data_IF_643235629928
#
_entry.id   IF_643235629928
#
_cell.length_a   1.000
_cell.length_b   1.000
_cell.length_c   1.000
_cell.angle_alpha   90.00
_cell.angle_beta   90.00
_cell.angle_gamma   90.00
#
_symmetry.space_group_name_H-M   'P 1'
#
loop_
_entity.id
_entity.type
_entity.pdbx_description
1 polymer ?
#
# COMPACT_ATOMS: atom_id res chain seq x y z
N UNK A 1 2.60 0.07 7.31
CA UNK A 1 3.02 1.19 6.52
C UNK A 1 3.22 0.83 4.79
N UNK A 2 3.39 -0.22 4.45
CA UNK A 2 3.38 -0.58 2.84
C UNK A 2 1.99 -0.34 2.37
N UNK A 3 1.08 -0.64 3.20
CA UNK A 3 -0.51 -0.26 2.18
C UNK A 3 -0.90 0.66 2.06
N UNK A 4 -0.27 1.24 3.10
CA UNK A 4 -1.04 2.67 3.56
C UNK A 4 0.32 3.65 2.23
N UNK A 5 1.45 3.52 2.47
CA UNK A 5 2.01 4.43 1.26
C UNK A 5 1.95 4.11 -0.11
N UNK A 6 1.22 2.82 -0.69
CA UNK A 6 1.06 2.73 -1.77
C UNK A 6 -0.95 2.71 -2.25
N UNK A 7 -1.37 3.08 -1.55
CA UNK A 7 -2.78 3.60 -1.52
C UNK A 7 -2.37 5.33 -1.61
N UNK A 8 -1.64 5.94 -1.13
CA UNK A 8 -1.35 7.20 -0.95
C UNK A 8 -0.39 7.89 -2.34
N UNK A 9 0.39 6.77 -2.73
CA UNK A 9 0.88 6.64 -3.89
C UNK A 9 0.17 6.29 -5.38
N UNK A 10 -0.76 5.74 -5.47
CA UNK A 10 -1.72 5.41 -6.64
C UNK A 10 -2.61 6.59 -6.59
N UNK A 11 -3.12 7.29 -5.09
CA UNK A 11 -4.19 8.05 -5.46
C UNK A 11 -3.94 9.21 -5.79
N UNK A 12 -2.21 9.60 -5.46
CA UNK A 12 -1.50 10.77 -5.92
C UNK A 12 -1.25 10.56 -7.09
N UNK A 13 -0.53 9.76 -7.73
CA UNK A 13 -0.09 9.77 -8.93
C UNK A 13 -1.61 10.04 -10.30
N UNK A 14 -2.72 9.27 -9.41
CA UNK A 14 -3.91 9.11 -10.54
C UNK A 14 -4.40 10.54 -10.46
N UNK A 15 -4.26 11.40 -9.65
CA UNK A 15 -5.05 12.77 -9.42
C UNK A 15 -4.28 13.37 -10.53
N UNK A 16 -2.89 13.49 -10.62
CA UNK A 16 -1.87 14.19 -11.66
C UNK A 16 -1.34 13.30 -12.98
N UNK A 17 -0.87 12.63 -12.86
CA UNK A 17 -0.35 11.83 -14.07
C UNK A 17 -0.95 10.22 -13.97
N UNK A 18 -2.26 9.61 -14.25
CA UNK A 18 -2.66 8.30 -14.39
C UNK A 18 -1.67 7.72 -14.96
N UNK A 19 -1.10 7.64 -16.11
CA UNK A 19 -0.60 7.09 -16.94
C UNK A 19 1.11 6.68 -16.21
N UNK A 20 1.25 7.11 -15.25
CA UNK A 20 2.56 6.64 -14.66
C UNK A 20 2.29 6.03 -13.25
N UNK A 21 1.22 5.80 -12.83
CA UNK A 21 0.46 4.73 -12.03
C UNK A 21 1.12 3.39 -11.75
N UNK A 22 1.81 2.66 -13.05
CA UNK A 22 2.48 1.86 -13.09
C UNK A 22 3.82 1.55 -12.92
N UNK A 23 4.43 2.33 -12.93
CA UNK A 23 5.95 2.72 -13.04
C UNK A 23 6.28 3.23 -11.71
N UNK A 24 5.19 4.09 -11.12
CA UNK A 24 5.01 4.23 -9.23
C UNK A 24 4.83 3.62 -8.18
N UNK A 25 4.10 2.52 -8.71
CA UNK A 25 3.34 0.94 -7.61
C UNK A 25 4.89 0.12 -7.72
N UNK A 26 5.36 0.19 -8.81
CA UNK A 26 6.73 -0.64 -9.07
C UNK A 26 7.74 -0.38 -8.22
N UNK A 27 7.96 0.94 -8.32
CA UNK A 27 9.03 2.14 -7.46
C UNK A 27 8.49 1.96 -5.73
N UNK A 28 7.77 2.30 -5.47
CA UNK A 28 7.12 2.17 -4.23
C UNK A 28 6.98 0.82 -3.83
N UNK A 29 6.84 -0.49 -4.51
CA UNK A 29 6.60 -1.87 -3.80
C UNK A 29 8.56 -2.27 -3.63
N UNK A 30 9.23 -1.99 -5.10
CA UNK A 30 10.43 -2.13 -4.73
C UNK A 30 11.05 -1.00 -3.43
N UNK A 31 10.51 0.09 -3.40
CA UNK A 31 11.13 0.58 -1.46
C UNK A 31 10.98 -0.12 -0.89
N UNK A 32 9.30 -0.22 -0.37
CA UNK A 32 8.78 -0.46 0.64
C UNK A 32 9.66 -2.03 1.01
N UNK A 33 10.17 -2.77 0.08
CA UNK A 33 10.81 -4.25 0.54
C UNK A 33 11.68 -3.83 1.17
N UNK A 34 12.43 -3.08 1.13
CA UNK A 34 13.56 -2.87 1.42
C UNK A 34 13.54 -1.65 2.92
N UNK A 35 12.56 -0.98 3.10
CA UNK A 35 12.38 0.35 3.77
C UNK A 35 11.53 -0.66 5.22
N UNK A 36 10.47 -1.45 4.66
CA UNK A 36 9.45 -1.64 6.03
C UNK A 36 10.23 -3.11 6.18
N UNK A 37 9.43 -2.89 7.51
CA UNK A 37 10.11 -4.51 7.81
C UNK A 37 9.11 -5.77 7.77
N UNK A 38 8.12 -5.57 7.16
CA UNK A 38 7.46 -6.05 6.44
C UNK A 38 7.92 -6.75 5.21
N UNK A 39 8.60 -6.35 4.64
CA UNK A 39 9.23 -6.74 3.47
C UNK A 39 7.49 -6.60 2.10
N UNK A 40 6.97 -5.23 2.31
CA UNK A 40 6.12 -4.82 0.92
C UNK A 40 5.13 -6.22 1.39
N UNK A 41 4.25 -6.57 2.90
CA UNK A 41 3.17 -7.19 2.90
C UNK A 41 1.77 -5.89 2.55
N UNK A 42 1.15 -5.60 0.94
CA UNK A 42 0.71 -4.72 1.10
C UNK A 42 -0.62 -5.09 -0.27
N UNK A 43 -0.85 -6.43 -0.14
CA UNK A 43 -2.31 -7.12 -0.69
C UNK A 43 -2.07 -8.75 0.14
N UNK A 44 -3.30 -8.58 0.42
CA UNK A 44 -3.76 -9.75 1.52
C UNK A 44 -3.81 -11.41 0.37
N UNK A 45 -3.94 -10.58 -0.56
CA UNK A 45 -3.95 -12.55 -1.75
C UNK A 45 -2.02 -12.70 -2.18
N UNK A 46 -1.73 -11.82 -1.89
CA UNK A 46 -0.30 -11.77 -2.19
C UNK A 46 0.39 -12.19 -0.37
N UNK A 47 -0.11 -11.76 0.33
CA UNK A 47 0.20 -12.21 1.73
C UNK A 47 -0.06 -13.58 1.76
N UNK A 48 -1.46 -14.19 1.68
CA UNK A 48 -1.72 -15.50 1.44
C UNK A 48 -0.54 -16.24 0.57
N UNK A 49 -0.38 -16.19 -0.22
CA UNK A 49 0.10 -16.90 -1.92
C UNK A 49 1.82 -17.07 -0.24
N UNK A 50 2.39 -15.88 -0.43
CA UNK A 50 3.41 -16.18 0.41
C UNK A 50 3.93 -17.17 1.80
N UNK A 51 2.43 -16.90 1.87
CA UNK A 51 2.05 -18.40 3.31
C UNK A 51 2.64 -19.41 2.49
N UNK A 52 2.47 -19.96 1.52
CA UNK A 52 2.28 -21.00 0.52
C UNK A 52 3.63 -21.40 0.38
N UNK A 53 4.76 -20.43 0.57
CA UNK A 53 5.79 -20.54 -0.40
C UNK A 53 7.51 -20.52 1.29
N UNK A 54 7.34 -21.14 1.27
CA UNK A 54 9.20 -21.39 2.09
C UNK A 54 10.32 -20.62 1.30
N UNK A 55 10.07 -19.14 1.48
CA UNK A 55 11.44 -18.54 0.54
C UNK A 55 11.49 -17.43 1.81
N UNK A 56 12.37 -16.16 1.12
CA UNK A 56 13.19 -15.19 1.79
C UNK A 56 11.66 -14.22 1.66
N UNK A 57 11.07 -14.15 0.92
CA UNK A 57 9.44 -13.63 1.64
C UNK A 57 8.36 -14.43 1.87
N UNK A 58 9.00 -15.48 2.40
CA UNK A 58 7.95 -16.68 2.86
C UNK A 58 7.24 -15.60 4.42
N UNK A 59 5.92 -16.09 5.06
CA UNK A 59 5.74 -16.13 6.53
C UNK A 59 4.90 -17.12 7.09
N UNK A 60 4.61 -17.05 8.28
CA UNK A 60 4.69 -17.77 8.88
C UNK A 60 3.11 -17.60 8.96
N UNK A 61 1.90 -19.10 8.42
CA UNK A 61 0.40 -18.98 8.06
C UNK A 61 -0.18 -18.13 9.45
N UNK A 62 0.28 -18.62 10.48
CA UNK A 62 -0.59 -17.93 12.06
C UNK A 62 -0.65 -16.55 11.95
N UNK A 63 0.45 -15.95 11.01
CA UNK A 63 0.80 -14.58 10.79
C UNK A 63 0.01 -13.85 9.89
N UNK A 64 -0.22 -14.49 8.71
CA UNK A 64 -1.41 -13.70 7.89
C UNK A 64 -2.50 -13.11 8.23
N UNK A 65 -3.76 -13.49 9.38
CA UNK A 65 -4.66 -12.87 9.55
C UNK A 65 -4.17 -11.78 10.32
N UNK A 66 -3.35 -11.17 10.99
CA UNK A 66 -2.99 -10.22 11.36
C UNK A 66 -2.19 -8.71 10.63
N UNK A 67 -1.28 -9.17 9.62
CA UNK A 67 -1.13 -9.14 8.17
C UNK A 67 -2.04 -8.26 7.64
N UNK A 68 -3.28 -9.01 7.08
CA UNK A 68 -4.35 -8.72 6.74
C UNK A 68 -5.20 -7.68 7.50
N UNK A 69 -5.32 -7.51 8.69
CA UNK A 69 -5.74 -6.56 9.55
C UNK A 69 -4.90 -5.01 9.36
N UNK A 70 -3.71 -5.13 9.38
CA UNK A 70 -3.06 -4.20 9.16
C UNK A 70 -2.84 -3.87 8.09
N UNK A 71 -2.85 -4.42 6.80
CA UNK A 71 -2.85 -4.02 5.13
C UNK A 71 -4.45 -2.94 5.04
N UNK A 72 -5.55 -3.81 5.99
CA UNK A 72 -6.88 -2.97 6.18
C UNK A 72 -6.70 -1.74 6.17
N UNK A 73 -6.16 -1.72 7.45
CA UNK A 73 -6.24 -0.39 8.46
C UNK A 73 -5.20 0.93 7.69
N UNK A 74 -4.05 -0.13 6.97
CA UNK A 74 -3.07 1.08 6.32
C UNK A 74 -3.75 1.37 5.50
N UNK A 75 -4.82 0.59 4.18
CA UNK A 75 -5.44 1.06 3.22
C UNK A 75 -6.47 2.24 3.39
N UNK A 76 -7.28 1.98 4.19
CA UNK A 76 -8.43 2.41 4.90
C UNK A 76 -7.86 4.28 5.26
N UNK A 77 -6.69 4.46 6.03
CA UNK A 77 -5.95 5.52 6.76
C UNK A 77 -5.20 6.35 5.56
N UNK A 78 -4.92 5.54 4.51
CA UNK A 78 -4.24 6.02 3.72
C UNK A 78 -5.48 6.69 2.71
N UNK A 79 -6.66 6.07 2.22
CA UNK A 79 -8.12 6.62 1.88
C UNK A 79 -7.86 7.59 2.33
N UNK A 80 -8.27 7.58 3.39
CA UNK A 80 -9.01 8.93 4.70
C UNK A 80 -8.27 9.71 4.14
N UNK A 81 -6.85 9.69 4.41
CA UNK A 81 -6.05 10.57 4.14
C UNK A 81 -6.16 11.41 3.02
N UNK A 82 -6.11 10.82 1.81
CA UNK A 82 -5.78 11.15 0.52
C UNK A 82 -7.23 12.27 0.35
N UNK A 83 -8.18 11.49 0.72
CA UNK A 83 -9.25 12.02 0.74
C UNK A 83 -9.76 13.77 1.22
N UNK A 84 -8.82 13.96 2.76
CA UNK A 84 -8.98 14.61 3.51
C UNK A 84 -8.20 15.98 2.45
N UNK A 85 -7.01 15.62 1.89
CA UNK A 85 -5.73 16.27 1.18
C UNK A 85 -7.01 16.88 0.12
N UNK A 86 -7.60 15.84 -0.80
CA UNK A 86 -7.74 16.98 -2.14
C UNK A 86 -9.31 17.36 -1.99
N UNK A 87 -9.98 17.27 -0.97
CA UNK A 87 -11.05 17.68 -0.94
C UNK A 87 -10.73 19.09 -0.30
N UNK A 88 -9.94 19.29 0.74
CA UNK A 88 -9.47 20.40 0.90
C UNK A 88 -8.55 21.39 0.30
N UNK A 89 -8.07 21.17 -1.06
CA UNK A 89 -7.38 21.63 -2.07
C UNK A 89 -8.90 22.14 -3.15
N UNK A 90 -9.39 21.39 -3.74
CA UNK A 90 -10.53 21.48 -4.04
C UNK A 90 -11.75 23.01 -3.07
N UNK A 91 -11.71 22.90 -2.19
CA UNK A 91 -12.33 23.90 -1.58
C UNK A 91 -11.80 25.32 -1.13
N UNK A 92 -10.12 25.43 -1.26
CA UNK A 92 -9.11 26.16 -1.31
C UNK A 92 -9.11 26.90 -2.53
N UNK A 93 -9.40 26.23 -3.57
CA UNK A 93 -9.88 27.05 -5.00
C UNK A 93 -10.81 27.68 -5.56
N UNK A 94 -11.97 27.28 -4.86
CA UNK A 94 -13.49 28.45 -4.93
C UNK A 94 -13.25 29.44 -4.65
#
# INVERSE_FOLDING_TARGET
VATFGLIVTILAVSRFRAEAIPVAVGLYITAAYWFTASTSFANPAVTIARALTDSFAGIAPGDVPMFIVAQLVGALTGLGLMRWFFVADGASAR
#
